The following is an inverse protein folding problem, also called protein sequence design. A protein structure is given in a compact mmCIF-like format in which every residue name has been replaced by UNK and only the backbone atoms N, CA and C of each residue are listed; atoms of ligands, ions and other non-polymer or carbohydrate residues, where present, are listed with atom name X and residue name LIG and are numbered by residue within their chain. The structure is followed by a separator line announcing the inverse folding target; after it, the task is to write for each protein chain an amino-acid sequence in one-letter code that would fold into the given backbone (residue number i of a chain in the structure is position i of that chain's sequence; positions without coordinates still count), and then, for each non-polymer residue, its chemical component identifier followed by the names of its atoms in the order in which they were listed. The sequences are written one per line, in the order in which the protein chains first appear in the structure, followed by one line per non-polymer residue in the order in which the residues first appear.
data_IF_449590928493
#
_entry.id   IF_449590928493
#
_cell.length_a   1.000
_cell.length_b   1.000
_cell.length_c   1.000
_cell.angle_alpha   90.00
_cell.angle_beta   90.00
_cell.angle_gamma   90.00
#
_symmetry.space_group_name_H-M   'P 1'
#
loop_
_entity.id
_entity.type
_entity.pdbx_description
1 polymer ?
#
# COMPACT_ATOMS: atom_id res chain seq x y z
N UNK A 1 18.87 19.91 18.76
CA UNK A 1 17.40 21.08 18.34
C UNK A 1 17.69 20.16 16.90
N UNK A 2 16.71 19.58 16.77
CA UNK A 2 16.36 18.91 15.19
C UNK A 2 16.20 20.26 14.27
N UNK A 3 17.23 20.44 13.35
CA UNK A 3 16.97 21.41 12.72
C UNK A 3 16.06 21.47 11.58
N UNK A 4 15.07 21.98 11.13
CA UNK A 4 14.29 21.71 9.93
C UNK A 4 15.26 22.11 8.71
N UNK A 5 15.27 20.69 7.78
CA UNK A 5 15.75 20.49 6.73
C UNK A 5 14.60 20.43 5.49
N UNK A 6 14.95 21.38 4.61
CA UNK A 6 14.18 21.16 3.35
C UNK A 6 13.04 21.92 3.56
N UNK A 7 12.06 22.14 1.99
CA UNK A 7 11.38 23.04 1.55
C UNK A 7 9.87 22.04 2.08
N UNK A 8 9.82 20.80 2.63
CA UNK A 8 8.60 20.56 3.08
C UNK A 8 8.05 20.28 4.18
N UNK A 9 8.82 21.27 5.18
CA UNK A 9 8.54 21.18 6.69
C UNK A 9 8.55 19.60 7.86
N UNK A 10 9.12 18.62 6.62
CA UNK A 10 9.54 17.40 7.76
C UNK A 10 10.64 17.83 8.76
N UNK A 11 11.13 16.75 9.91
CA UNK A 11 11.90 16.73 10.94
C UNK A 11 12.43 15.64 10.59
N UNK A 12 13.91 16.46 9.74
CA UNK A 12 15.34 15.27 9.76
C UNK A 12 16.57 15.22 10.77
N UNK A 13 16.38 13.94 10.28
CA UNK A 13 17.51 13.80 11.58
C UNK A 13 18.83 14.67 11.13
N UNK A 14 19.40 15.15 11.56
CA UNK A 14 20.65 16.40 11.30
C UNK A 14 22.19 14.60 11.06
N UNK A 15 23.04 15.70 10.29
CA UNK A 15 24.49 14.64 9.91
C UNK A 15 24.63 13.54 11.11
N UNK A 16 24.38 14.76 12.44
CA UNK A 16 25.33 13.99 13.78
C UNK A 16 24.16 12.76 14.68
N UNK A 17 23.04 12.88 14.66
CA UNK A 17 22.10 12.08 15.14
C UNK A 17 22.16 10.77 14.20
N UNK A 18 22.06 10.80 12.92
CA UNK A 18 22.78 9.91 11.46
C UNK A 18 23.23 9.14 12.09
N UNK A 19 24.80 9.60 12.56
CA UNK A 19 26.07 8.86 12.95
C UNK A 19 25.70 8.06 14.52
N UNK A 20 25.09 9.10 15.28
CA UNK A 20 24.66 8.55 16.44
C UNK A 20 23.94 7.22 16.26
N UNK A 21 22.87 6.97 15.45
CA UNK A 21 21.99 5.76 15.09
C UNK A 21 22.40 4.90 14.62
N UNK A 22 23.57 5.30 13.32
CA UNK A 22 24.78 4.22 12.85
C UNK A 22 25.19 3.50 13.37
N UNK A 23 25.70 4.22 15.13
CA UNK A 23 26.55 3.57 15.36
C UNK A 23 25.81 2.88 16.82
N UNK A 24 24.87 3.40 17.12
CA UNK A 24 23.84 2.31 17.69
C UNK A 24 23.61 1.03 17.02
N UNK A 25 23.00 1.18 15.79
CA UNK A 25 22.55 -0.04 14.95
C UNK A 25 24.18 -0.80 14.84
N UNK A 26 24.97 -0.21 14.41
CA UNK A 26 26.14 -1.34 14.41
C UNK A 26 26.43 -1.84 15.65
N UNK A 27 26.11 -1.12 16.79
CA UNK A 27 26.32 -1.91 18.06
C UNK A 27 25.52 -3.23 17.91
N UNK A 28 24.27 -3.15 17.61
CA UNK A 28 22.86 -4.10 18.13
C UNK A 28 23.22 -4.95 17.05
N UNK A 29 23.60 -4.95 15.26
CA UNK A 29 23.44 -5.87 14.67
C UNK A 29 25.02 -6.54 14.51
N UNK A 30 26.34 -6.22 15.26
CA UNK A 30 27.54 -6.71 15.43
C UNK A 30 28.22 -6.27 16.59
N UNK A 31 27.43 -7.61 17.44
CA UNK A 31 28.15 -7.66 18.89
C UNK A 31 29.72 -7.87 19.27
N UNK A 32 30.39 -8.72 18.03
CA UNK A 32 31.74 -9.10 17.73
C UNK A 32 32.60 -8.66 17.02
N UNK A 33 32.21 -7.41 16.02
CA UNK A 33 33.38 -6.19 15.88
C UNK A 33 32.97 -4.82 16.05
N UNK A 34 32.62 -4.90 17.24
CA UNK A 34 33.10 -4.09 18.86
C UNK A 34 34.89 -4.03 18.65
N UNK A 35 35.41 -3.08 18.49
CA UNK A 35 36.81 -3.24 19.10
C UNK A 35 37.57 -3.75 20.62
N UNK A 36 37.10 -5.12 20.63
CA UNK A 36 37.00 -6.28 22.01
C UNK A 36 37.35 -7.40 21.86
N UNK A 37 38.17 -7.56 20.89
CA UNK A 37 39.38 -8.59 20.19
C UNK A 37 40.04 -8.94 21.08
N UNK A 38 39.80 -8.50 22.41
CA UNK A 38 40.82 -9.63 23.57
C UNK A 38 39.25 -10.40 24.09
N UNK A 39 39.82 -11.68 23.84
CA UNK A 39 39.57 -13.12 24.93
C UNK A 39 38.65 -12.83 25.42
N UNK A 40 37.46 -13.59 25.45
CA UNK A 40 36.13 -13.64 26.51
C UNK A 40 36.50 -14.62 27.82
N UNK A 41 36.70 -13.14 28.60
CA UNK A 41 37.11 -13.23 29.88
C UNK A 41 35.83 -12.24 30.01
N UNK A 42 34.63 -12.25 30.48
CA UNK A 42 33.70 -12.26 31.42
C UNK A 42 33.36 -10.74 32.19
N UNK A 43 34.03 -9.92 31.18
CA UNK A 43 33.49 -8.31 32.00
C UNK A 43 33.30 -7.35 30.41
N UNK A 44 31.89 -7.14 30.86
CA UNK A 44 31.55 -5.62 29.23
C UNK A 44 32.16 -5.00 29.26
N UNK A 45 33.46 -4.94 28.40
CA UNK A 45 33.89 -3.18 28.30
C UNK A 45 32.93 -2.49 28.17
N UNK A 46 32.95 -1.53 29.84
CA UNK A 46 32.38 -0.42 29.83
C UNK A 46 32.03 0.60 28.69
N UNK A 47 31.19 0.46 28.00
CA UNK A 47 30.73 1.41 27.09
C UNK A 47 31.23 2.78 27.32
N UNK A 48 31.26 3.75 26.80
CA UNK A 48 32.03 5.31 26.97
C UNK A 48 30.78 5.62 27.45
N UNK A 49 31.04 6.43 28.38
CA UNK A 49 29.62 7.10 29.30
C UNK A 49 28.56 8.50 28.28
N UNK A 50 29.76 8.90 27.90
CA UNK A 50 29.27 9.71 26.64
C UNK A 50 28.19 8.89 25.74
N UNK A 51 29.20 8.05 24.74
CA UNK A 51 27.90 7.10 24.08
C UNK A 51 26.55 7.00 24.35
N UNK A 52 26.43 6.37 25.77
CA UNK A 52 25.08 6.00 26.75
C UNK A 52 24.10 7.42 26.64
N UNK A 53 24.86 9.12 26.57
CA UNK A 53 24.44 9.87 26.89
C UNK A 53 24.34 10.57 25.43
N UNK A 54 24.61 10.05 24.47
CA UNK A 54 24.24 10.46 22.74
C UNK A 54 23.15 9.66 22.71
N UNK A 55 23.34 8.39 22.78
CA UNK A 55 22.13 7.38 22.37
C UNK A 55 20.82 7.91 23.80
N UNK A 56 20.83 8.13 24.64
CA UNK A 56 19.43 8.88 25.58
C UNK A 56 18.89 9.91 24.60
N UNK A 57 19.88 11.23 24.54
CA UNK A 57 19.44 12.33 24.22
C UNK A 57 18.80 12.18 22.91
N UNK A 58 19.37 11.30 21.38
CA UNK A 58 19.15 11.18 20.87
C UNK A 58 17.26 10.72 20.68
N UNK A 59 17.33 9.33 21.60
CA UNK A 59 16.06 8.57 21.90
C UNK A 59 15.03 10.13 22.71
N UNK A 60 15.60 10.61 23.96
CA UNK A 60 14.26 11.64 23.91
C UNK A 60 14.05 12.93 22.48
N UNK A 61 14.94 13.10 21.97
CA UNK A 61 15.13 13.88 20.63
C UNK A 61 13.83 13.14 19.76
N UNK A 62 13.88 11.65 19.67
CA UNK A 62 12.89 10.96 18.72
C UNK A 62 11.62 11.18 19.51
N UNK A 63 11.61 11.10 20.63
CA UNK A 63 10.11 10.81 21.58
C UNK A 63 9.42 12.35 21.86
N UNK A 64 10.43 13.15 21.48
CA UNK A 64 9.41 14.61 21.30
C UNK A 64 8.82 14.80 20.29
N UNK A 65 10.00 14.55 18.79
CA UNK A 65 9.48 14.61 17.53
C UNK A 65 8.63 13.75 17.70
N UNK A 66 8.06 12.46 17.95
CA UNK A 66 7.15 11.58 17.45
C UNK A 66 5.53 12.05 18.28
N UNK A 67 5.61 13.56 19.69
CA UNK A 67 4.88 13.96 20.54
C UNK A 67 4.18 15.06 19.68
N UNK A 68 5.44 15.69 19.20
CA UNK A 68 5.03 17.24 18.59
C UNK A 68 4.57 16.42 17.21
N UNK A 69 4.69 15.84 16.71
CA UNK A 69 4.13 15.01 15.36
C UNK A 69 2.89 14.75 15.46
N UNK A 70 2.14 13.71 16.27
CA UNK A 70 0.83 13.64 16.94
C UNK A 70 0.10 15.08 17.26
N UNK A 71 0.63 16.07 17.85
CA UNK A 71 0.19 17.64 18.23
C UNK A 71 -0.25 17.89 16.77
N UNK A 72 0.53 18.18 15.94
CA UNK A 72 0.51 18.63 14.47
C UNK A 72 -0.40 17.75 13.91
N UNK A 73 -0.79 16.43 13.47
CA UNK A 73 -1.90 15.42 13.27
C UNK A 73 -2.75 15.50 13.48
N UNK A 74 -3.08 16.07 15.06
CA UNK A 74 -4.10 16.42 15.45
C UNK A 74 -5.08 17.60 15.38
N UNK A 75 -4.27 18.56 15.52
CA UNK A 75 -4.64 20.00 14.27
C UNK A 75 -4.88 19.57 13.40
N UNK A 76 -4.38 19.13 11.95
CA UNK A 76 -4.69 18.99 11.21
C UNK A 76 -6.00 18.39 10.85
N UNK A 77 -6.53 17.03 11.89
CA UNK A 77 -7.58 16.29 11.82
C UNK A 77 -8.34 17.31 11.73
N UNK A 78 -8.59 17.92 13.12
CA UNK A 78 -9.71 18.94 13.81
C UNK A 78 -9.66 19.94 12.69
N UNK A 79 -8.94 20.65 11.96
CA UNK A 79 -9.46 21.54 10.82
C UNK A 79 -9.70 20.81 9.56
N UNK A 80 -9.51 19.43 9.47
CA UNK A 80 -9.92 18.88 8.11
C UNK A 80 -11.56 18.69 8.54
N UNK A 81 -11.87 18.61 10.12
CA UNK A 81 -13.27 18.39 9.99
C UNK A 81 -14.30 19.97 10.44
N UNK A 82 -13.33 20.50 10.47
CA UNK A 82 -13.87 22.09 10.73
C UNK A 82 -14.67 22.49 8.86
N UNK A 83 -13.35 22.28 8.43
CA UNK A 83 -13.59 22.50 6.71
C UNK A 83 -14.49 21.23 6.06
N UNK A 84 -15.04 20.10 6.91
CA UNK A 84 -15.99 19.15 6.43
C UNK A 84 -17.36 19.92 7.32
N UNK A 85 -17.71 20.25 8.00
CA UNK A 85 -18.66 21.18 8.84
C UNK A 85 -19.42 22.27 8.13
N UNK A 86 -18.33 22.48 7.63
CA UNK A 86 -18.28 24.34 6.81
C UNK A 86 -19.01 24.10 5.49
N UNK A 87 -19.09 22.64 4.99
CA UNK A 87 -19.40 22.20 3.78
C UNK A 87 -21.30 23.11 3.18
N UNK A 88 -21.27 23.40 2.11
CA UNK A 88 -20.90 23.50 0.52
C UNK A 88 -19.52 24.62 0.43
N UNK A 89 -19.61 25.64 1.56
CA UNK A 89 -18.80 26.85 1.32
C UNK A 89 -17.20 26.85 1.40
N UNK A 90 -17.01 25.85 2.24
CA UNK A 90 -15.45 25.25 2.39
C UNK A 90 -14.76 24.38 1.41
N UNK A 91 -15.89 23.91 0.52
CA UNK A 91 -15.44 22.99 -0.48
C UNK A 91 -14.20 22.68 -0.80
N UNK A 92 -13.54 23.61 -1.23
CA UNK A 92 -11.77 24.27 -2.10
C UNK A 92 -11.00 23.50 -1.03
N UNK A 93 -11.23 24.35 0.35
CA UNK A 93 -10.20 23.95 1.27
C UNK A 93 -10.24 22.52 1.79
N UNK A 94 -11.29 22.03 2.11
CA UNK A 94 -12.06 20.42 2.76
C UNK A 94 -11.13 19.60 1.58
N UNK A 95 -11.20 19.48 -0.28
CA UNK A 95 -10.44 18.99 -1.18
C UNK A 95 -9.36 19.24 -0.95
N UNK A 96 -8.24 19.85 -0.52
CA UNK A 96 -7.18 20.53 -0.56
C UNK A 96 -6.64 20.11 0.94
N UNK A 97 -7.23 20.09 1.92
CA UNK A 97 -6.53 19.59 3.48
C UNK A 97 -7.19 17.80 3.16
N UNK A 98 -8.20 17.40 2.50
CA UNK A 98 -7.94 16.15 2.57
C UNK A 98 -6.89 15.49 1.12
N UNK A 99 -6.58 16.13 0.27
CA UNK A 99 -5.83 15.29 -0.66
C UNK A 99 -4.06 15.46 0.30
N UNK A 100 -3.68 16.64 0.77
CA UNK A 100 -2.45 17.07 1.66
C UNK A 100 -2.83 15.63 3.31
N UNK A 101 -3.78 15.50 3.43
CA UNK A 101 -3.70 14.77 4.75
C UNK A 101 -3.76 13.10 4.19
N UNK A 102 -4.68 12.66 2.73
CA UNK A 102 -4.33 11.23 2.43
C UNK A 102 -3.08 10.72 1.45
N UNK A 103 -2.14 12.38 1.13
CA UNK A 103 -1.04 12.34 0.68
C UNK A 103 0.67 11.44 1.96
N UNK A 104 0.14 12.07 3.10
CA UNK A 104 0.71 12.02 4.56
C UNK A 104 0.19 10.70 5.08
N UNK A 105 -1.00 9.62 4.63
CA UNK A 105 -1.32 8.32 4.86
C UNK A 105 -2.12 8.62 6.06
N UNK A 106 -3.03 9.47 6.07
CA UNK A 106 -4.33 9.20 6.72
C UNK A 106 -5.53 8.86 6.13
N UNK A 107 -6.31 8.00 7.07
CA UNK A 107 -7.27 6.78 6.32
C UNK A 107 -8.71 7.71 5.90
N UNK A 108 -8.92 7.63 5.06
CA UNK A 108 -10.43 8.82 4.75
C UNK A 108 -11.84 7.97 5.61
N UNK A 109 -12.53 8.75 6.62
CA UNK A 109 -13.85 7.99 7.16
C UNK A 109 -14.97 7.85 6.22
N UNK A 110 -15.68 7.32 7.19
CA UNK A 110 -17.24 7.44 6.60
C UNK A 110 -18.21 8.57 6.28
N UNK A 111 -17.84 9.44 7.72
CA UNK A 111 -18.10 11.40 6.92
C UNK A 111 -17.15 11.77 5.94
N UNK A 112 -15.96 11.13 5.48
CA UNK A 112 -15.12 12.33 4.02
C UNK A 112 -15.37 11.35 3.25
N UNK A 113 -16.09 10.25 3.00
CA UNK A 113 -16.66 9.64 1.56
C UNK A 113 -17.80 10.46 1.73
N UNK A 114 -18.96 10.85 2.59
CA UNK A 114 -20.19 11.03 1.94
C UNK A 114 -19.83 12.62 1.87
N UNK A 115 -19.28 12.94 2.88
CA UNK A 115 -18.72 14.67 2.10
C UNK A 115 -18.23 14.45 0.60
N UNK A 116 -17.21 13.56 0.35
CA UNK A 116 -17.20 13.51 -1.10
C UNK A 116 -18.02 13.11 -2.06
N UNK A 117 -18.86 12.98 -1.67
CA UNK A 117 -20.24 12.21 -2.31
C UNK A 117 -21.05 13.35 -2.51
N UNK A 118 -21.20 14.14 -1.48
CA UNK A 118 -22.16 15.62 -1.34
C UNK A 118 -21.54 16.57 -2.31
N UNK A 119 -19.83 16.62 -2.15
CA UNK A 119 -19.63 17.57 -3.10
C UNK A 119 -19.44 16.89 -4.95
N UNK A 120 -19.24 15.73 -4.75
CA UNK A 120 -19.44 14.89 -6.14
C UNK A 120 -20.78 15.42 -7.15
N UNK A 121 -21.83 15.49 -6.38
CA UNK A 121 -23.41 15.65 -6.72
C UNK A 121 -23.13 17.02 -7.09
N UNK A 122 -22.74 18.45 -6.71
CA UNK A 122 -23.12 19.64 -6.82
C UNK A 122 -22.44 19.51 -8.61
N UNK A 123 -23.20 20.68 -9.00
CA UNK A 123 -22.92 21.15 -10.70
C UNK A 123 -21.56 21.64 -10.76
N UNK A 124 -20.53 21.45 -10.91
CA UNK A 124 -19.59 22.04 -11.32
C UNK A 124 -18.72 21.87 -12.50
N UNK A 125 -17.49 22.70 -12.93
CA UNK A 125 -17.29 22.42 -14.75
C UNK A 125 -16.52 20.78 -14.69
N UNK A 126 -16.23 20.38 -15.91
CA UNK A 126 -15.54 19.07 -16.13
C UNK A 126 -14.56 19.07 -15.87
N UNK A 127 -13.43 19.67 -15.13
CA UNK A 127 -11.94 19.69 -14.79
C UNK A 127 -12.23 19.35 -13.06
N UNK A 128 -13.42 20.33 -12.31
CA UNK A 128 -13.91 20.02 -11.16
C UNK A 128 -14.26 18.64 -10.76
N UNK A 129 -15.47 18.38 -11.44
CA UNK A 129 -16.24 17.42 -11.28
C UNK A 129 -14.87 16.42 -11.40
N UNK A 130 -13.84 16.05 -12.56
CA UNK A 130 -12.98 14.71 -12.91
C UNK A 130 -12.12 14.88 -11.12
N UNK A 131 -11.41 16.14 -11.01
CA UNK A 131 -10.54 15.82 -9.71
C UNK A 131 -11.20 15.59 -8.54
N UNK A 132 -12.71 15.97 -7.86
CA UNK A 132 -13.02 15.47 -6.94
C UNK A 132 -13.74 13.50 -7.20
N UNK A 133 -13.95 13.52 -8.40
CA UNK A 133 -14.13 11.91 -9.10
C UNK A 133 -13.18 11.00 -8.44
N UNK A 134 -11.92 11.74 -8.90
CA UNK A 134 -10.37 10.91 -9.04
C UNK A 134 -9.99 10.85 -7.35
N UNK A 135 -10.44 11.81 -6.68
CA UNK A 135 -9.71 12.08 -5.34
C UNK A 135 -10.97 11.08 -4.55
N UNK A 136 -12.19 10.93 -5.02
CA UNK A 136 -13.67 9.97 -3.85
C UNK A 136 -12.83 8.30 -4.41
N UNK A 137 -12.94 7.95 -5.56
CA UNK A 137 -12.42 6.80 -5.98
C UNK A 137 -10.98 6.29 -5.35
N UNK A 138 -9.51 7.14 -4.98
CA UNK A 138 -8.96 6.89 -4.34
C UNK A 138 -9.03 6.86 -2.60
N UNK A 139 -9.97 7.44 -2.21
CA UNK A 139 -10.46 7.55 -0.72
C UNK A 139 -10.90 6.55 -0.47
N UNK A 140 -11.90 5.69 -1.28
CA UNK A 140 -12.94 4.27 -1.29
C UNK A 140 -12.04 3.03 -1.53
N UNK A 141 -10.78 3.30 -2.42
CA UNK A 141 -9.40 2.34 -2.24
C UNK A 141 -9.17 2.26 -1.02
N UNK A 142 -8.50 3.49 -0.44
CA UNK A 142 -7.97 3.14 0.88
C UNK A 142 -8.85 2.99 2.00
N UNK A 143 -10.21 3.06 2.08
CA UNK A 143 -11.06 2.60 3.07
C UNK A 143 -11.22 1.22 3.03
N UNK A 144 -11.32 0.58 1.84
CA UNK A 144 -11.75 -1.00 1.49
C UNK A 144 -10.46 -1.83 1.26
N UNK A 145 -9.14 -1.15 0.92
CA UNK A 145 -8.02 -1.83 1.63
C UNK A 145 -7.63 -1.98 3.42
N UNK A 146 -8.21 -1.06 4.01
CA UNK A 146 -8.22 -1.05 5.39
C UNK A 146 -9.34 -2.30 6.10
N UNK A 147 -10.35 -2.02 5.82
CA UNK A 147 -11.73 -3.03 6.00
C UNK A 147 -11.35 -4.32 6.09
N UNK A 148 -10.59 -4.76 4.25
CA UNK A 148 -9.63 -5.87 4.02
C UNK A 148 -8.54 -6.55 4.87
N UNK A 149 -7.59 -5.40 5.33
CA UNK A 149 -6.71 -5.62 6.11
C UNK A 149 -6.66 -5.92 7.68
N UNK A 150 -8.06 -5.70 7.95
CA UNK A 150 -8.83 -5.64 9.39
C UNK A 150 -9.44 -6.70 9.09
N UNK A 151 -9.74 -7.30 8.44
CA UNK A 151 -10.84 -8.36 8.27
C UNK A 151 -9.69 -9.75 8.04
N UNK A 152 -8.78 -9.30 7.42
CA UNK A 152 -7.44 -10.62 7.47
C UNK A 152 -6.79 -10.53 8.85
N UNK A 153 -6.43 -9.53 9.77
CA UNK A 153 -6.33 -9.60 11.31
C UNK A 153 -7.07 -10.58 11.88
N UNK A 154 -8.47 -10.20 11.61
CA UNK A 154 -9.41 -10.94 12.56
C UNK A 154 -9.99 -12.48 11.98
N UNK A 155 -9.25 -13.08 10.91
CA UNK A 155 -9.38 -14.42 10.90
C UNK A 155 -8.33 -15.56 11.47
N UNK A 156 -9.17 -16.41 11.86
CA UNK A 156 -8.40 -16.99 12.58
C UNK A 156 -6.86 -18.11 11.99
N UNK A 157 -6.01 -18.63 12.92
CA UNK A 157 -5.12 -18.70 11.95
C UNK A 157 -5.01 -20.19 10.96
N UNK A 158 -5.60 -20.99 11.26
CA UNK A 158 -5.80 -21.89 10.03
C UNK A 158 -5.93 -21.94 8.72
N UNK A 159 -6.12 -20.85 8.46
CA UNK A 159 -5.83 -20.52 6.80
C UNK A 159 -5.20 -19.40 6.22
N UNK A 160 -4.13 -19.01 6.56
CA UNK A 160 -2.89 -18.38 6.59
C UNK A 160 -2.32 -19.33 6.12
N UNK A 161 -2.53 -19.78 4.36
CA UNK A 161 -1.90 -20.79 3.44
C UNK A 161 -0.92 -19.37 3.43
N UNK A 162 0.74 -19.41 4.26
CA UNK A 162 1.68 -19.81 3.61
C UNK A 162 1.74 -20.30 1.98
N UNK A 163 1.60 -20.02 1.19
CA UNK A 163 2.12 -20.94 -0.07
C UNK A 163 3.41 -21.74 0.33
N UNK A 164 3.48 -22.69 0.78
CA UNK A 164 4.37 -23.57 1.32
C UNK A 164 4.10 -24.70 0.04
N UNK A 165 4.87 -24.83 -1.23
CA UNK A 165 4.93 -26.04 -2.10
C UNK A 165 5.28 -27.27 -1.05
N UNK A 166 4.61 -28.16 -1.03
CA UNK A 166 4.89 -29.19 0.06
C UNK A 166 4.97 -30.16 -1.08
N UNK A 167 5.65 -31.34 -1.10
CA UNK A 167 5.08 -32.56 -2.07
C UNK A 167 5.07 -34.09 -1.44
N UNK A 168 3.44 -34.38 -1.43
CA UNK A 168 3.30 -35.81 -1.41
C UNK A 168 3.76 -36.30 0.21
N UNK A 169 2.15 -36.63 0.38
CA UNK A 169 2.11 -38.01 1.51
C UNK A 169 1.58 -39.21 1.04
N UNK A 170 2.30 -40.21 1.04
CA UNK A 170 1.92 -41.35 0.39
C UNK A 170 1.29 -42.06 1.52
N UNK A 171 0.39 -42.61 1.20
CA UNK A 171 -0.75 -43.58 2.05
C UNK A 171 0.04 -44.50 3.12
N UNK A 172 -0.75 -45.18 4.17
CA UNK A 172 -1.15 -45.87 4.58
C UNK A 172 -2.20 -46.26 5.40
N UNK A 173 -3.33 -46.80 4.87
CA UNK A 173 -5.05 -47.62 5.37
C UNK A 173 -4.39 -48.65 5.84
N UNK A 174 -5.17 -49.51 7.22
CA UNK A 174 -5.38 -50.35 7.59
C UNK A 174 -7.14 -51.47 7.18
N UNK A 175 -7.43 -52.41 7.01
CA UNK A 175 -8.16 -53.05 6.68
C UNK A 175 -9.07 -53.01 8.12
N UNK A 176 -10.76 -53.51 7.50
CA UNK A 176 -11.74 -54.43 8.16
C UNK A 176 -12.87 -54.31 7.36
N UNK A 177 -13.37 -55.44 6.95
CA UNK A 177 -14.38 -56.41 6.51
C UNK A 177 -15.94 -56.11 7.44
N UNK A 178 -16.68 -56.59 6.40
CA UNK A 178 -17.98 -55.82 6.41
C UNK A 178 -19.25 -56.93 7.05
N UNK A 179 -20.38 -56.65 7.20
CA UNK A 179 -21.97 -56.84 6.86
C UNK A 179 -22.60 -57.61 8.45
N UNK A 180 -23.85 -57.52 8.70
CA UNK A 180 -24.78 -57.71 7.49
C UNK A 180 -26.04 -56.31 7.53
N UNK A 181 -26.97 -55.92 6.62
CA UNK A 181 -28.39 -55.50 6.18
C UNK A 181 -29.39 -56.45 6.77
N UNK A 182 -30.99 -55.58 6.70
CA UNK A 182 -31.87 -55.70 5.77
C UNK A 182 -33.02 -55.08 5.36
N UNK A 183 -32.97 -55.86 4.18
CA UNK A 183 -34.74 -55.68 3.20
C UNK A 183 -35.34 -54.37 3.10
N UNK A 184 -35.22 -54.22 1.72
CA UNK A 184 -36.16 -53.55 0.67
C UNK A 184 -37.90 -53.83 0.63
N UNK A 185 -38.90 -53.37 0.21
CA UNK A 185 -39.30 -53.30 -1.53
C UNK A 185 -39.65 -51.71 -1.36
N UNK A 186 -40.22 -51.41 -2.91
CA UNK A 186 -39.76 -51.44 -4.06
C UNK A 186 -40.09 -49.94 -5.09
N UNK A 187 -39.29 -50.06 -6.09
CA UNK A 187 -39.27 -49.12 -6.91
C UNK A 187 -40.58 -48.23 -7.08
N UNK A 188 -40.52 -47.54 -8.03
CA UNK A 188 -40.74 -46.78 -9.95
C UNK A 188 -39.75 -46.18 -10.72
N UNK A 189 -38.93 -46.59 -11.78
CA UNK A 189 -39.02 -46.23 -12.69
C UNK A 189 -37.78 -44.89 -13.19
N UNK A 190 -37.12 -45.13 -13.84
CA UNK A 190 -36.13 -43.99 -14.09
C UNK A 190 -37.01 -43.86 -15.70
N UNK A 191 -36.73 -42.81 -15.75
CA UNK A 191 -36.74 -42.07 -17.37
C UNK A 191 -35.28 -41.86 -17.69
N UNK A 192 -35.20 -42.02 -19.23
CA UNK A 192 -33.44 -42.21 -19.64
C UNK A 192 -33.19 -40.87 -19.85
N UNK A 193 -31.92 -40.29 -19.87
CA UNK A 193 -31.49 -38.69 -20.79
C UNK A 193 -31.13 -38.49 -21.48
N UNK A 194 -32.09 -37.77 -22.30
CA UNK A 194 -31.90 -37.52 -23.62
C UNK A 194 -30.62 -36.71 -23.99
N UNK A 195 -29.97 -37.01 -25.21
CA UNK A 195 -28.76 -36.60 -26.04
C UNK A 195 -28.54 -35.25 -26.13
N UNK A 196 -27.28 -34.77 -26.45
CA UNK A 196 -27.34 -33.20 -26.70
C UNK A 196 -26.98 -32.99 -27.99
N UNK A 197 -28.38 -31.75 -27.72
CA UNK A 197 -27.98 -31.40 -29.65
C UNK A 197 -26.49 -30.98 -30.34
N UNK A 198 -26.26 -31.00 -31.21
CA UNK A 198 -24.90 -30.98 -32.04
C UNK A 198 -24.80 -29.35 -32.36
N UNK A 199 -25.51 -28.76 -31.66
CA UNK A 199 -25.66 -26.97 -31.92
C UNK A 199 -24.85 -25.93 -31.80
N UNK A 200 -24.81 -25.84 -30.36
CA UNK A 200 -23.44 -25.22 -29.39
C UNK A 200 -22.14 -25.51 -29.24
N UNK A 201 -21.05 -24.80 -30.57
CA UNK A 201 -19.71 -24.78 -30.24
C UNK A 201 -19.36 -23.70 -28.68
N UNK A 202 -18.72 -24.43 -28.03
CA UNK A 202 -17.66 -23.09 -26.93
C UNK A 202 -17.10 -22.59 -28.08
N UNK A 203 -17.02 -21.37 -27.90
CA UNK A 203 -15.71 -20.64 -28.44
C UNK A 203 -14.52 -21.08 -28.28
N UNK A 204 -13.44 -21.48 -28.71
CA UNK A 204 -12.33 -21.69 -28.16
C UNK A 204 -10.98 -20.31 -27.61
N UNK A 205 -10.02 -20.38 -27.11
CA UNK A 205 -9.65 -18.66 -26.27
C UNK A 205 -8.84 -18.28 -27.53
N UNK A 206 -8.32 -18.61 -28.46
CA UNK A 206 -8.56 -18.14 -29.64
C UNK A 206 -9.26 -17.23 -30.23
N UNK A 207 -10.50 -17.06 -29.92
CA UNK A 207 -11.60 -16.39 -30.76
C UNK A 207 -11.85 -15.43 -29.59
N UNK A 208 -11.38 -15.37 -28.38
CA UNK A 208 -11.38 -14.26 -27.52
C UNK A 208 -10.65 -13.72 -27.34
N UNK A 209 -9.08 -13.90 -27.83
CA UNK A 209 -7.98 -13.17 -27.93
C UNK A 209 -7.56 -12.95 -28.91
N UNK A 210 -7.85 -12.14 -30.00
CA UNK A 210 -6.95 -12.04 -31.33
C UNK A 210 -5.37 -11.59 -30.91
N UNK A 211 -4.35 -12.10 -31.22
CA UNK A 211 -3.08 -11.97 -31.40
C UNK A 211 -2.54 -10.94 -31.75
N UNK A 212 -1.87 -9.88 -30.89
CA UNK A 212 -1.32 -8.81 -30.69
C UNK A 212 -1.30 -7.87 -32.36
N UNK A 213 -2.22 -7.14 -32.58
CA UNK A 213 -2.13 -5.62 -33.21
C UNK A 213 -1.21 -4.62 -32.47
N UNK A 214 0.18 -4.35 -32.65
CA UNK A 214 0.94 -3.28 -31.80
C UNK A 214 -0.32 -1.82 -32.96
N UNK A 215 -0.45 -1.28 -31.85
CA UNK A 215 -0.90 -0.22 -32.39
C UNK A 215 0.38 1.10 -33.55
N UNK A 216 0.20 1.09 -34.74
CA UNK A 216 0.84 1.77 -35.62
C UNK A 216 0.84 2.95 -34.76
N UNK A 217 2.41 3.98 -34.92
CA UNK A 217 2.70 5.22 -34.61
C UNK A 217 1.65 6.30 -34.90
N UNK A 218 1.45 6.52 -33.69
CA UNK A 218 0.10 7.95 -34.48
C UNK A 218 1.14 9.40 -35.07
N UNK A 219 0.78 9.45 -36.33
CA UNK A 219 1.19 10.11 -37.31
C UNK A 219 1.61 12.12 -36.40
N UNK A 220 0.65 12.44 -35.41
CA UNK A 220 1.58 13.03 -34.52
C UNK A 220 2.40 13.42 -33.62
N UNK A 221 3.38 12.02 -33.48
CA UNK A 221 4.64 11.93 -32.99
C UNK A 221 5.64 12.03 -33.78
N UNK A 222 5.27 12.48 -35.41
CA UNK A 222 6.71 12.59 -36.23
C UNK A 222 6.67 13.98 -36.85
N UNK A 223 5.48 14.83 -36.53
CA UNK A 223 4.84 16.15 -36.75
C UNK A 223 5.75 17.19 -35.49
N UNK A 224 5.51 16.17 -34.07
CA UNK A 224 5.88 16.93 -33.01
C UNK A 224 7.47 16.66 -32.78
N UNK A 225 8.30 15.72 -33.51
CA UNK A 225 9.89 15.01 -33.58
C UNK A 225 10.44 16.47 -34.24
N UNK A 226 9.67 16.43 -35.82
CA UNK A 226 10.08 17.68 -36.80
C UNK A 226 10.38 18.68 -35.80
N UNK A 227 9.09 19.30 -35.29
CA UNK A 227 8.75 20.37 -34.37
C UNK A 227 10.04 20.50 -33.69
N UNK A 228 10.55 19.65 -33.08
CA UNK A 228 11.40 19.83 -32.02
C UNK A 228 12.69 19.54 -32.71
N UNK A 229 13.27 19.27 -33.52
CA UNK A 229 13.88 19.69 -34.48
C UNK A 229 14.79 21.03 -35.39
N UNK A 230 13.36 21.52 -35.57
CA UNK A 230 13.58 22.81 -35.87
C UNK A 230 14.01 23.63 -35.01
N UNK A 231 13.78 23.12 -33.46
CA UNK A 231 14.15 24.20 -32.48
C UNK A 231 15.45 24.50 -32.15
N UNK A 232 16.00 23.31 -32.68
CA UNK A 232 17.48 23.04 -32.13
C UNK A 232 18.27 23.02 -33.51
N UNK A 233 18.34 24.76 -33.81
CA UNK A 233 19.09 24.99 -34.97
C UNK A 233 20.58 24.77 -34.77
N UNK A 234 21.42 24.82 -35.83
CA UNK A 234 22.72 24.57 -35.95
C UNK A 234 23.54 25.54 -35.06
N UNK A 235 24.52 25.27 -33.95
CA UNK A 235 25.25 26.27 -33.68
C UNK A 235 26.45 26.47 -34.58
N UNK A 236 26.38 27.55 -35.24
CA UNK A 236 27.40 28.15 -35.84
C UNK A 236 28.61 28.36 -34.66
N UNK A 237 29.80 27.77 -35.26
CA UNK A 237 31.05 27.75 -34.53
C UNK A 237 31.60 29.07 -35.63
N UNK A 238 32.04 29.98 -34.82
CA UNK A 238 33.24 31.10 -35.21
C UNK A 238 33.82 31.37 -34.09
N UNK A 239 35.31 30.85 -34.88
CA UNK A 239 36.63 31.25 -34.32
C UNK A 239 36.74 32.51 -34.55
#
# INVERSE_FOLDING_TARGET
MPTPHGNRGGMAFSADELRVLRRALAEVLHPSRTPAGAVATAAAVPRPAEYVQDYLRLAEAVDDAVQEAGRLRAFLLAELRRYRDALPGSAAGFLERLTAAVGTGYLPGADDLAALRLLRAQATGSPEYHRRTALLRHCENLADNDVRLRLEAHMPAPRRLLALPGPSAADERPDAEPAPEPATPPAPGTPKPAEPDPGRRTPTPAEIWPPGRRPAPRREDDDAMAALAALVGPRRASC
#
